data_IF_574946467208
#
_entry.id   IF_574946467208
#
_cell.length_a   1.000
_cell.length_b   1.000
_cell.length_c   1.000
_cell.angle_alpha   90.00
_cell.angle_beta   90.00
_cell.angle_gamma   90.00
#
_symmetry.space_group_name_H-M   'P 1'
#
loop_
_entity.id
_entity.type
_entity.pdbx_description
1 polymer ?
#
# COMPACT_ATOMS: atom_id res chain seq x y z
N UNK A 1 -1.96 -10.85 -11.63
CA UNK A 1 -0.77 -10.13 -12.28
C UNK A 1 -0.01 -8.29 -11.62
N UNK A 2 0.92 -8.42 -11.64
CA UNK A 2 1.74 -7.07 -11.42
C UNK A 2 2.98 -8.05 -11.91
N UNK A 3 3.61 -6.68 -12.29
CA UNK A 3 5.14 -6.87 -12.81
C UNK A 3 5.96 -5.45 -12.91
N UNK A 4 6.77 -5.15 -13.50
CA UNK A 4 7.73 -4.12 -12.51
C UNK A 4 7.49 -3.33 -14.42
N UNK A 5 6.98 -4.23 -15.45
CA UNK A 5 6.90 -3.72 -17.00
C UNK A 5 5.55 -3.01 -17.04
N UNK A 6 4.29 -3.94 -16.08
CA UNK A 6 3.05 -3.06 -15.88
C UNK A 6 2.80 -1.33 -15.89
N UNK A 7 3.68 -1.33 -14.39
CA UNK A 7 3.46 0.01 -14.22
C UNK A 7 5.20 1.16 -14.41
N UNK A 8 5.23 0.24 -15.66
CA UNK A 8 6.70 1.44 -15.46
C UNK A 8 6.26 2.65 -16.09
N UNK A 9 5.31 2.74 -17.41
CA UNK A 9 4.59 4.23 -17.88
C UNK A 9 4.17 4.81 -16.81
N UNK A 10 3.36 4.85 -15.50
CA UNK A 10 2.95 5.46 -14.94
C UNK A 10 4.26 5.68 -14.15
N UNK A 11 5.37 4.96 -13.63
CA UNK A 11 6.63 5.62 -12.89
C UNK A 11 7.18 6.29 -14.15
N UNK A 12 7.56 6.46 -15.55
CA UNK A 12 7.84 7.07 -16.03
C UNK A 12 7.11 8.51 -15.96
N UNK A 13 5.70 8.94 -15.59
CA UNK A 13 4.50 10.15 -16.19
C UNK A 13 5.04 10.79 -14.41
N UNK A 14 4.68 9.72 -13.37
CA UNK A 14 5.26 10.21 -12.06
C UNK A 14 6.46 11.34 -11.95
N UNK A 15 7.85 10.08 -12.27
CA UNK A 15 9.12 10.85 -12.33
C UNK A 15 9.58 12.15 -12.95
N UNK A 16 8.58 11.96 -14.26
CA UNK A 16 8.18 13.23 -15.27
C UNK A 16 8.00 14.53 -14.35
N UNK A 17 6.22 14.28 -14.09
CA UNK A 17 5.99 15.36 -13.28
C UNK A 17 6.24 16.03 -11.78
N UNK A 18 6.51 15.52 -11.49
CA UNK A 18 7.20 15.65 -9.92
C UNK A 18 8.60 15.73 -9.47
N UNK A 19 9.37 15.78 -11.48
CA UNK A 19 10.72 16.01 -10.81
C UNK A 19 11.59 15.22 -9.82
N UNK A 20 11.14 13.75 -9.86
CA UNK A 20 11.25 12.67 -8.58
C UNK A 20 12.35 11.81 -9.33
N UNK A 21 13.17 11.20 -8.60
CA UNK A 21 13.31 10.08 -8.87
C UNK A 21 11.94 8.74 -8.48
N UNK A 22 11.82 7.62 -9.17
CA UNK A 22 10.85 6.73 -8.80
C UNK A 22 11.71 5.19 -8.40
N UNK A 23 11.71 4.17 -7.61
CA UNK A 23 11.90 3.25 -7.38
C UNK A 23 10.65 2.60 -7.62
N UNK A 24 10.57 1.58 -8.67
CA UNK A 24 8.99 0.74 -8.77
C UNK A 24 10.15 -0.83 -8.19
N UNK A 25 9.51 -1.62 -7.17
CA UNK A 25 9.61 -2.78 -6.29
C UNK A 25 9.16 -3.48 -6.72
N UNK A 26 9.94 -4.80 -7.47
CA UNK A 26 9.39 -6.04 -7.70
C UNK A 26 9.07 -6.89 -6.81
N UNK A 27 8.08 -6.76 -5.87
CA UNK A 27 7.99 -7.49 -4.66
C UNK A 27 7.54 -8.69 -4.93
N UNK A 28 7.58 -9.78 -4.26
CA UNK A 28 7.19 -11.18 -4.37
C UNK A 28 5.45 -11.37 -4.59
N UNK A 29 4.92 -11.87 -4.96
CA UNK A 29 3.80 -12.00 -5.04
C UNK A 29 2.80 -12.97 -4.11
N UNK A 30 1.45 -13.11 -3.81
CA UNK A 30 0.80 -14.27 -3.30
C UNK A 30 0.17 -14.86 -4.71
N UNK A 31 -0.31 -16.15 -4.77
CA UNK A 31 -0.39 -16.96 -3.68
C UNK A 31 0.74 -17.59 -2.86
N UNK A 32 2.19 -17.37 -3.22
CA UNK A 32 3.07 -17.94 -3.46
C UNK A 32 3.77 -17.58 -2.34
N UNK A 33 3.71 -16.20 -1.97
CA UNK A 33 4.24 -15.39 -0.76
C UNK A 33 3.16 -14.45 -0.51
N UNK A 34 2.59 -14.90 0.81
CA UNK A 34 1.32 -14.89 1.27
C UNK A 34 1.65 -13.36 2.39
N UNK A 35 0.72 -12.42 2.91
CA UNK A 35 1.04 -11.38 4.22
C UNK A 35 2.09 -12.29 4.95
N UNK A 36 3.13 -11.67 5.60
CA UNK A 36 3.15 -10.39 5.24
C UNK A 36 4.87 -10.19 4.32
N UNK A 37 4.87 -11.04 3.70
CA UNK A 37 5.98 -11.16 3.00
C UNK A 37 5.76 -10.36 1.62
N UNK A 38 4.75 -9.80 0.71
CA UNK A 38 5.11 -8.64 -0.28
C UNK A 38 4.90 -7.52 0.42
N UNK A 39 4.37 -7.11 1.62
CA UNK A 39 4.70 -5.74 2.20
C UNK A 39 6.10 -5.79 3.22
N UNK A 40 6.86 -6.60 3.96
CA UNK A 40 7.79 -6.98 4.17
C UNK A 40 9.21 -6.33 3.29
N UNK A 41 8.72 -6.75 1.33
CA UNK A 41 9.39 -6.23 0.90
C UNK A 41 9.44 -4.88 0.36
N UNK A 42 8.25 -4.44 0.04
CA UNK A 42 8.54 -3.07 -0.18
C UNK A 42 8.92 -2.26 0.72
N UNK A 43 8.46 -2.50 2.14
CA UNK A 43 9.40 -1.73 3.44
C UNK A 43 11.13 -1.92 3.26
N UNK A 44 11.46 -3.04 3.40
CA UNK A 44 12.86 -3.24 2.28
C UNK A 44 13.53 -2.49 1.74
N UNK A 45 12.94 -2.53 0.43
CA UNK A 45 12.65 -1.75 -0.57
C UNK A 45 13.38 -0.12 -0.35
N UNK A 46 11.88 0.26 0.00
CA UNK A 46 12.01 1.82 0.55
C UNK A 46 13.15 1.87 1.46
N UNK A 47 13.25 1.19 2.75
CA UNK A 47 14.39 1.38 3.42
C UNK A 47 16.00 1.34 2.68
N UNK A 48 15.91 0.51 1.76
CA UNK A 48 16.94 0.40 1.12
C UNK A 48 17.22 1.86 0.48
N UNK A 49 16.59 2.05 -0.43
CA UNK A 49 16.55 3.62 -0.65
C UNK A 49 16.48 4.59 -0.06
N UNK A 50 16.36 4.38 0.70
CA UNK A 50 16.62 5.40 1.97
C UNK A 50 18.44 6.18 2.29
N UNK A 51 18.73 4.56 2.55
CA UNK A 51 20.12 4.11 2.91
C UNK A 51 20.77 4.27 1.87
N UNK A 52 20.81 4.34 0.52
CA UNK A 52 21.54 4.67 -0.75
C UNK A 52 21.31 5.77 -1.28
N UNK A 53 20.95 6.73 -0.37
CA UNK A 53 20.24 8.02 -1.20
C UNK A 53 21.03 8.88 -1.58
N UNK A 54 22.46 8.92 -1.67
CA UNK A 54 23.74 9.07 -1.81
C UNK A 54 24.01 8.86 -3.14
N UNK A 55 24.08 7.41 -3.48
CA UNK A 55 24.31 6.79 -4.52
C UNK A 55 23.28 7.15 -5.57
N UNK A 56 21.76 6.96 -5.55
CA UNK A 56 21.12 7.53 -6.10
C UNK A 56 20.57 8.40 -6.11
N UNK A 57 21.62 9.70 -5.98
CA UNK A 57 21.58 11.18 -6.02
C UNK A 57 19.92 11.72 -5.57
N UNK A 58 19.52 11.13 -4.63
CA UNK A 58 18.22 11.86 -3.95
C UNK A 58 18.25 12.88 -2.55
N UNK A 59 16.97 13.26 -1.98
CA UNK A 59 16.94 14.11 -0.74
C UNK A 59 15.67 12.74 -0.11
N UNK A 60 16.28 12.00 1.36
CA UNK A 60 15.56 10.90 1.44
C UNK A 60 15.09 11.78 2.70
N UNK A 61 14.79 13.26 2.81
CA UNK A 61 14.25 13.91 3.79
C UNK A 61 12.89 14.09 2.91
N UNK A 62 12.84 13.85 1.36
CA UNK A 62 11.30 14.28 0.67
C UNK A 62 11.27 13.06 0.37
N UNK A 63 10.99 11.89 1.22
CA UNK A 63 10.73 10.56 0.31
C UNK A 63 9.12 10.10 0.69
N UNK A 64 8.42 9.76 -0.14
CA UNK A 64 6.83 9.80 -0.27
C UNK A 64 6.94 8.49 -0.93
N UNK A 65 5.74 7.75 -0.11
CA UNK A 65 5.09 5.85 -1.04
C UNK A 65 3.70 6.12 -2.09
N UNK A 66 3.99 5.50 -3.33
CA UNK A 66 2.93 5.41 -4.48
C UNK A 66 2.29 4.05 -4.97
N UNK A 67 1.28 3.59 -4.79
CA UNK A 67 0.92 2.53 -5.45
C UNK A 67 -0.69 2.94 -5.89
N UNK A 68 -0.70 1.59 -7.10
CA UNK A 68 -2.24 1.57 -6.95
C UNK A 68 -3.21 0.43 -6.92
N UNK A 69 -4.08 0.46 -6.30
CA UNK A 69 -5.30 -0.96 -5.88
C UNK A 69 -4.62 -1.58 -4.51
N UNK A 70 -3.57 -2.74 -4.84
CA UNK A 70 -2.92 -3.55 -4.09
C UNK A 70 -1.46 -2.81 -3.34
N UNK A 71 -0.69 -2.55 -4.78
CA UNK A 71 -0.01 -1.55 -4.14
C UNK A 71 -0.21 -0.02 -3.45
N UNK A 72 -1.16 0.65 -3.61
CA UNK A 72 -1.52 1.24 -2.74
C UNK A 72 -1.41 1.15 -1.87
N UNK A 73 -2.44 0.03 -1.23
CA UNK A 73 -2.52 -0.65 -0.29
C UNK A 73 -1.16 -0.83 0.80
N UNK A 74 -0.02 -1.53 0.17
CA UNK A 74 1.00 -1.50 0.26
C UNK A 74 1.85 -0.38 0.65
N UNK A 75 2.07 0.63 -0.07
CA UNK A 75 2.70 1.92 -0.30
C UNK A 75 1.68 2.75 1.43
N UNK A 76 0.35 3.19 1.66
CA UNK A 76 0.15 3.27 2.50
C UNK A 76 0.82 2.64 4.00
N UNK A 77 0.72 0.71 4.00
CA UNK A 77 1.60 0.08 5.11
C UNK A 77 2.73 0.41 5.15
N UNK A 78 3.99 0.58 4.02
CA UNK A 78 5.03 0.85 4.40
C UNK A 78 5.63 2.45 5.18
N UNK A 79 4.30 3.61 4.20
CA UNK A 79 4.71 4.86 5.23
C UNK A 79 4.06 4.81 6.79
N UNK A 80 2.74 3.70 7.11
CA UNK A 80 2.72 3.33 8.60
C UNK A 80 4.21 3.24 9.27
N UNK A 81 4.93 1.83 9.04
CA UNK A 81 5.86 1.06 9.25
C UNK A 81 7.27 1.96 9.27
N UNK A 82 7.02 3.37 8.66
CA UNK A 82 8.20 4.43 8.56
C UNK A 82 7.67 5.23 9.74
N UNK A 83 6.57 6.07 9.92
CA UNK A 83 6.37 6.42 11.17
C UNK A 83 6.61 5.75 12.66
N UNK A 84 6.31 4.38 12.54
CA UNK A 84 6.83 3.59 13.77
C UNK A 84 8.41 3.69 14.15
N UNK A 85 8.99 4.15 12.43
CA UNK A 85 10.85 4.01 12.93
C UNK A 85 11.20 5.12 13.90
N UNK A 86 12.86 4.72 14.26
CA UNK A 86 13.57 6.10 15.13
C UNK A 86 13.28 7.26 14.36
N UNK A 87 13.50 7.24 12.76
CA UNK A 87 13.55 8.15 11.79
C UNK A 87 12.85 8.26 10.67
N UNK A 88 11.44 9.07 10.62
CA UNK A 88 10.48 8.40 9.49
C UNK A 88 10.78 9.73 8.70
N UNK A 89 10.77 8.59 7.43
CA UNK A 89 11.31 9.01 6.18
C UNK A 89 10.16 10.11 5.07
N UNK A 90 9.65 8.91 5.20
CA UNK A 90 7.96 9.38 4.22
C UNK A 90 7.08 10.21 4.80
N UNK A 91 7.09 11.81 3.74
CA UNK A 91 6.31 12.46 4.07
C UNK A 91 4.44 12.95 3.51
N UNK A 92 4.41 11.69 2.22
CA UNK A 92 3.10 11.80 1.49
C UNK A 92 3.35 10.20 1.06
N UNK A 93 1.89 9.83 1.00
CA UNK A 93 1.65 9.04 0.31
C UNK A 93 0.39 9.46 -0.66
N UNK A 94 0.60 8.97 -2.38
CA UNK A 94 -0.02 8.80 -2.98
C UNK A 94 -0.84 7.34 -3.26
N UNK A 95 -2.40 7.16 -2.71
CA UNK A 95 -2.86 6.21 -2.77
C UNK A 95 -4.32 6.00 -4.31
N UNK A 96 -3.93 5.48 -5.45
CA UNK A 96 -4.86 5.43 -6.54
C UNK A 96 -5.58 3.78 -6.27
N UNK A 97 -6.91 4.09 -5.41
CA UNK A 97 -8.34 3.15 -5.69
C UNK A 97 -7.70 2.11 -4.82
N UNK A 98 -7.37 2.87 -3.59
CA UNK A 98 -7.21 1.94 -2.91
C UNK A 98 -7.19 0.70 -1.84
N UNK A 99 -6.85 -0.41 -1.96
CA UNK A 99 -7.22 -1.82 -1.35
C UNK A 99 -7.58 -1.21 0.37
N UNK A 100 -8.50 -0.65 0.60
CA UNK A 100 -8.28 -0.46 1.99
C UNK A 100 -8.60 -1.14 3.03
N UNK A 101 -10.03 -1.98 2.94
CA UNK A 101 -10.65 -2.75 3.88
C UNK A 101 -11.13 -3.89 2.64
N UNK A 102 -11.16 -5.40 3.19
CA UNK A 102 -12.16 -6.35 2.79
C UNK A 102 -13.23 -6.93 3.72
N UNK A 103 -14.15 -6.74 2.79
CA UNK A 103 -15.90 -7.29 3.39
C UNK A 103 -15.37 -8.36 4.36
N UNK A 104 -15.99 -7.82 5.88
CA UNK A 104 -15.72 -9.56 6.80
C UNK A 104 -14.34 -9.10 7.65
N UNK A 105 -13.33 -8.18 7.08
CA UNK A 105 -11.99 -8.06 7.64
C UNK A 105 -12.10 -6.45 8.38
N UNK A 106 -12.93 -5.92 8.17
CA UNK A 106 -13.49 -4.52 9.14
C UNK A 106 -13.43 -4.73 10.93
N UNK A 107 -13.30 -3.55 11.69
CA UNK A 107 -14.14 -3.81 12.58
C UNK A 107 -15.59 -3.42 12.47
N UNK A 108 -16.14 -4.04 13.64
CA UNK A 108 -17.98 -4.21 13.81
C UNK A 108 -18.51 -2.96 13.85
N UNK A 109 -17.95 -1.95 13.96
CA UNK A 109 -18.21 -0.45 14.18
C UNK A 109 -18.14 0.02 12.69
N UNK A 110 -17.42 -0.36 11.79
CA UNK A 110 -17.25 0.78 10.34
C UNK A 110 -18.29 -0.21 9.34
N UNK A 111 -18.84 -1.48 10.13
CA UNK A 111 -19.26 -2.54 9.04
C UNK A 111 -20.69 -1.78 8.09
N UNK A 112 -21.31 -0.84 9.16
CA UNK A 112 -23.05 -0.35 8.62
C UNK A 112 -22.47 0.91 7.44
N UNK A 113 -20.89 1.07 7.93
CA UNK A 113 -20.32 2.36 6.72
C UNK A 113 -19.59 2.03 5.50
N UNK A 114 -19.30 0.74 5.67
CA UNK A 114 -18.92 0.16 4.19
C UNK A 114 -20.13 0.04 3.28
N UNK A 115 -19.69 0.97 2.45
CA UNK A 115 -20.34 1.33 1.30
C UNK A 115 -19.51 0.63 -0.11
N UNK A 116 -18.48 -0.57 0.01
CA UNK A 116 -17.80 -0.84 -1.38
C UNK A 116 -18.55 -1.78 -1.78
N UNK A 117 -19.32 -2.46 -1.12
CA UNK A 117 -19.84 -3.58 -2.35
C UNK A 117 -20.65 -2.88 -3.18
N UNK A 118 -21.51 -1.67 -2.91
CA UNK A 118 -22.27 -0.95 -3.40
C UNK A 118 -21.54 -0.34 -4.81
N UNK A 119 -20.54 0.00 -4.77
CA UNK A 119 -19.16 0.78 -5.87
C UNK A 119 -18.61 -0.44 -6.61
N UNK A 120 -17.86 -0.97 -5.90
CA UNK A 120 -17.28 -2.41 -6.87
C UNK A 120 -17.83 -3.26 -7.19
N UNK A 121 -19.42 -3.13 -8.04
CA UNK A 121 -19.89 -4.09 -8.96
C UNK A 121 -20.92 -5.08 -8.17
N UNK A 122 -21.59 -4.93 -7.32
CA UNK A 122 -21.72 -5.61 -6.13
C UNK A 122 -21.59 -6.96 -5.40
N UNK A 123 -22.57 -7.36 -5.78
CA UNK A 123 -22.56 -9.04 -4.33
C UNK A 123 -21.25 -9.82 -5.70
N UNK A 124 -21.18 -9.91 -7.01
CA UNK A 124 -19.81 -10.15 -7.67
C UNK A 124 -18.57 -9.99 -7.30
N UNK A 125 -18.41 -8.84 -7.48
CA UNK A 125 -17.02 -7.43 -6.90
C UNK A 125 -16.64 -8.25 -5.74
N UNK A 126 -17.63 -8.08 -4.49
CA UNK A 126 -17.49 -8.61 -3.21
C UNK A 126 -16.69 -10.07 -3.38
N UNK A 127 -17.39 -11.14 -3.97
CA UNK A 127 -16.78 -12.22 -3.82
C UNK A 127 -15.66 -12.34 -4.52
N UNK A 128 -15.19 -11.51 -5.20
CA UNK A 128 -13.69 -11.49 -6.50
C UNK A 128 -12.68 -10.91 -5.31
N UNK A 129 -13.04 -9.19 -4.59
CA UNK A 129 -12.21 -9.21 -3.43
C UNK A 129 -12.00 -10.48 -2.35
N UNK A 130 -13.21 -10.78 -1.66
CA UNK A 130 -12.66 -12.01 -0.50
C UNK A 130 -11.43 -13.18 -1.46
N UNK A 131 -11.92 -13.43 -2.70
CA UNK A 131 -11.28 -14.68 -3.08
C UNK A 131 -10.18 -14.40 -3.30
N UNK A 132 -9.71 -13.08 -3.75
CA UNK A 132 -8.16 -12.68 -3.57
C UNK A 132 -7.91 -12.64 -2.28
N UNK A 133 -8.50 -11.81 -0.77
CA UNK A 133 -7.95 -12.31 -0.17
C UNK A 133 -7.44 -12.89 0.59
N UNK A 134 -8.22 -14.21 0.30
CA UNK A 134 -7.74 -15.46 0.73
C UNK A 134 -6.35 -15.89 0.49
N UNK A 135 -6.42 -15.90 -0.74
CA UNK A 135 -4.90 -15.87 -1.61
C UNK A 135 -3.72 -14.89 -0.84
N UNK A 136 -4.11 -13.75 -0.32
CA UNK A 136 -2.85 -12.95 -0.12
C UNK A 136 -3.05 -13.41 1.55
N UNK A 137 -3.92 -13.55 2.16
CA UNK A 137 -4.08 -13.28 3.95
C UNK A 137 -3.95 -14.82 4.51
N UNK A 138 -2.94 -14.89 5.80
CA UNK A 138 -3.00 -16.12 6.26
C UNK A 138 -4.56 -16.21 6.89
N UNK A 139 -4.85 -17.61 7.51
CA UNK A 139 -6.22 -17.65 8.36
C UNK A 139 -5.54 -17.00 9.57
N UNK A 140 -6.32 -15.98 10.24
CA UNK A 140 -6.20 -15.59 11.81
C UNK A 140 -5.71 -14.28 11.60
N UNK A 141 -5.50 -13.50 10.16
CA UNK A 141 -4.60 -12.55 10.31
C UNK A 141 -5.22 -11.23 9.76
N UNK A 142 -6.90 -11.80 9.42
CA UNK A 142 -7.70 -10.46 9.04
C UNK A 142 -8.19 -9.73 9.81
N UNK A 143 -7.37 -9.41 11.03
CA UNK A 143 -7.76 -8.19 11.89
C UNK A 143 -6.41 -7.41 12.25
N UNK A 144 -5.21 -7.85 11.24
CA UNK A 144 -3.71 -7.55 11.38
C UNK A 144 -4.28 -5.88 10.59
N UNK A 145 -3.60 -4.86 11.64
CA UNK A 145 -3.80 -3.29 10.86
C UNK A 145 -3.01 -2.95 9.65
N UNK A 146 -1.98 -3.98 9.12
CA UNK A 146 -1.10 -3.62 8.14
C UNK A 146 -1.69 -4.34 6.42
N UNK A 147 -3.51 -5.38 7.23
CA UNK A 147 -4.05 -5.98 5.95
C UNK A 147 -5.13 -4.89 5.70
N UNK A 148 -5.84 -4.27 7.10
CA UNK A 148 -6.64 -3.38 6.94
C UNK A 148 -6.23 -1.89 7.04
N UNK A 149 -5.50 -1.19 5.92
CA UNK A 149 -4.95 0.38 6.55
C UNK A 149 -6.11 1.16 6.91
N UNK A 150 -7.15 1.16 6.83
CA UNK A 150 -8.36 1.74 7.37
C UNK A 150 -7.88 2.26 8.34
N UNK A 151 -7.80 1.28 9.48
CA UNK A 151 -7.49 1.05 11.06
C UNK A 151 -6.21 2.34 11.22
N UNK A 152 -5.52 2.75 10.46
CA UNK A 152 -4.50 3.09 10.86
C UNK A 152 -4.37 4.41 9.96
N UNK A 153 -5.12 4.59 8.83
CA UNK A 153 -5.18 5.83 8.64
C UNK A 153 -5.98 7.17 9.70
N UNK A 154 -6.91 5.97 10.30
CA UNK A 154 -7.88 6.42 11.52
C UNK A 154 -7.20 7.00 13.03
N UNK A 155 -6.12 6.87 13.11
CA UNK A 155 -5.38 6.67 14.00
C UNK A 155 -4.61 7.64 14.36
N UNK A 156 -3.40 7.87 13.23
CA UNK A 156 -2.36 8.69 13.53
C UNK A 156 -2.27 10.61 12.85
N UNK A 157 -3.40 10.56 12.35
CA UNK A 157 -3.95 12.43 11.66
C UNK A 157 -2.33 12.88 11.23
N UNK A 158 -1.20 11.93 10.96
CA UNK A 158 0.06 12.74 10.75
C UNK A 158 0.49 12.97 9.16
N UNK A 159 -0.08 11.54 8.48
CA UNK A 159 0.15 11.80 6.89
C UNK A 159 -0.59 12.54 6.23
N UNK A 160 -0.37 13.26 5.04
CA UNK A 160 -1.52 14.15 4.13
C UNK A 160 -1.45 12.82 3.18
N UNK A 161 -2.50 12.59 3.77
CA UNK A 161 -3.17 11.29 2.63
C UNK A 161 -3.69 11.83 1.50
N UNK A 162 -3.72 11.91 -0.54
CA UNK A 162 -4.52 11.89 -0.95
C UNK A 162 -5.22 10.64 -1.16
N UNK A 163 -6.19 10.74 -1.22
CA UNK A 163 -7.13 9.55 -2.06
C UNK A 163 -7.76 10.15 -3.30
N UNK A 164 -7.17 9.24 -4.02
CA UNK A 164 -7.17 9.80 -5.79
C UNK A 164 -8.09 8.69 -6.23
#
# INVERSE_FOLDING_TARGET
MGDLDVEEAECHRIASACHAVVASLGYRLAPEHKFPIPINDCYAGFQWAIEHASELNIDSSKAATTGMSAGALAAIVVACMDTDSAEPRSKFVAAVQPLTVVRGFEPDHLRSQLRSVDVIGGADGDKSLRFLAAQHVPKGQERNPYIVPLIIVALNGSLLTTLL
#
